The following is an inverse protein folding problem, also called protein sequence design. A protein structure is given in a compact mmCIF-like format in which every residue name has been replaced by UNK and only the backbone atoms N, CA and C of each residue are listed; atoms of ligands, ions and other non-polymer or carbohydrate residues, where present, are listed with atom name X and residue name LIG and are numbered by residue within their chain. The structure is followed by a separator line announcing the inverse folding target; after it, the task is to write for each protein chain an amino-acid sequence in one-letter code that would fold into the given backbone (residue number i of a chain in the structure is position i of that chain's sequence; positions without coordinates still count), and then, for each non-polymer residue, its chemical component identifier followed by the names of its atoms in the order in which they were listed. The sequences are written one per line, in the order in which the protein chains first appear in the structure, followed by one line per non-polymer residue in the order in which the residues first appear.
data_IF_799847266811
#
_entry.id   IF_799847266811
#
_cell.length_a   1.000
_cell.length_b   1.000
_cell.length_c   1.000
_cell.angle_alpha   90.00
_cell.angle_beta   90.00
_cell.angle_gamma   90.00
#
_symmetry.space_group_name_H-M   'P 1'
#
loop_
_entity.id
_entity.type
_entity.pdbx_description
1 polymer ?
#
# COMPACT_ATOMS: atom_id res chain seq x y z
N UNK A 1 -5.91 -27.11 -1.85
CA UNK A 1 -7.20 -27.11 -2.43
C UNK A 1 -8.02 -27.20 -1.24
N UNK A 2 -8.43 -25.60 -0.68
CA UNK A 2 -9.38 -25.78 0.11
C UNK A 2 -10.85 -24.89 -0.95
N UNK A 3 -11.98 -25.43 -1.39
CA UNK A 3 -13.14 -25.12 -1.02
C UNK A 3 -14.07 -24.81 -0.14
N UNK A 4 -14.88 -23.26 0.19
CA UNK A 4 -15.63 -23.25 1.06
C UNK A 4 -16.97 -22.79 0.60
N UNK A 5 -18.08 -23.13 0.69
CA UNK A 5 -19.54 -23.04 0.34
C UNK A 5 -20.26 -22.44 1.96
N UNK A 6 -21.47 -21.48 1.38
CA UNK A 6 -22.51 -21.84 2.76
C UNK A 6 -22.42 -20.82 3.95
N UNK A 7 -21.36 -19.61 3.73
CA UNK A 7 -20.87 -19.39 5.10
C UNK A 7 -19.47 -20.27 5.89
N UNK A 8 -19.10 -21.64 5.18
CA UNK A 8 -17.79 -21.97 5.91
C UNK A 8 -16.50 -20.69 5.81
N UNK A 9 -16.01 -21.09 6.75
CA UNK A 9 -14.81 -20.23 6.98
C UNK A 9 -13.41 -20.87 7.13
N UNK A 10 -12.16 -20.85 6.69
CA UNK A 10 -11.16 -21.45 6.44
C UNK A 10 -10.01 -20.93 8.05
N UNK A 11 -9.43 -21.58 8.39
CA UNK A 11 -8.56 -20.94 9.66
C UNK A 11 -7.05 -22.12 8.87
N UNK A 12 -5.86 -21.65 8.79
CA UNK A 12 -4.73 -22.12 8.48
C UNK A 12 -4.14 -21.38 9.40
N UNK A 13 -3.07 -22.06 10.40
CA UNK A 13 -2.50 -22.02 11.10
C UNK A 13 -0.75 -23.03 10.91
N UNK A 14 0.55 -22.42 11.16
CA UNK A 14 1.64 -22.75 11.47
C UNK A 14 2.21 -24.20 10.23
N UNK A 15 1.52 -23.68 8.99
CA UNK A 15 1.96 -24.48 7.78
C UNK A 15 2.91 -24.52 7.06
N UNK A 16 3.64 -25.29 6.31
CA UNK A 16 4.85 -25.13 5.62
C UNK A 16 4.33 -26.69 4.43
N UNK A 17 3.92 -25.71 3.14
CA UNK A 17 3.60 -26.43 2.18
C UNK A 17 4.07 -25.86 0.80
N UNK A 18 4.12 -26.61 -0.38
CA UNK A 18 4.62 -26.19 -1.70
C UNK A 18 3.18 -24.85 -2.07
N UNK A 19 2.07 -25.31 -1.98
CA UNK A 19 1.21 -24.26 -2.58
C UNK A 19 -0.36 -24.40 -1.21
N UNK A 20 -0.88 -23.23 -1.31
CA UNK A 20 -1.91 -22.91 -0.22
C UNK A 20 -2.87 -22.25 -0.75
N UNK A 21 -3.84 -23.00 -1.70
CA UNK A 21 -4.84 -22.54 -2.15
C UNK A 21 -6.48 -22.55 -1.24
N UNK A 22 -6.89 -21.48 -1.32
CA UNK A 22 -8.45 -21.97 -0.52
C UNK A 22 -9.04 -20.38 -1.32
N UNK A 23 -10.47 -20.62 -1.53
CA UNK A 23 -11.26 -20.14 -1.96
C UNK A 23 -12.65 -20.32 -1.10
N UNK A 24 -13.78 -19.22 -1.42
CA UNK A 24 -15.24 -19.13 -0.72
C UNK A 24 -15.91 -18.81 -1.87
N UNK A 25 -16.85 -19.52 -1.86
CA UNK A 25 -17.74 -19.00 -2.58
C UNK A 25 -19.23 -18.21 -1.29
N UNK A 26 -19.70 -17.29 -2.22
CA UNK A 26 -20.79 -16.78 -1.30
C UNK A 26 -20.35 -15.82 -0.20
N UNK A 27 -20.59 -16.10 0.97
CA UNK A 27 -20.00 -15.52 2.67
C UNK A 27 -18.91 -16.29 3.21
N UNK A 28 -17.97 -15.93 3.31
CA UNK A 28 -16.81 -16.61 4.43
C UNK A 28 -15.60 -16.38 4.32
N UNK A 29 -15.24 -16.45 5.51
CA UNK A 29 -13.74 -15.56 5.99
C UNK A 29 -12.70 -16.31 5.97
N UNK A 30 -11.41 -15.76 5.65
CA UNK A 30 -9.97 -16.89 5.85
C UNK A 30 -9.07 -16.22 6.25
N UNK A 31 -8.82 -17.25 7.65
CA UNK A 31 -7.61 -16.95 8.69
C UNK A 31 -6.31 -17.31 8.31
N UNK A 32 -5.54 -16.58 8.25
CA UNK A 32 -3.88 -17.72 7.76
C UNK A 32 -3.47 -17.38 9.33
N UNK A 33 -2.37 -17.83 9.35
CA UNK A 33 -1.42 -17.66 10.83
C UNK A 33 -0.59 -17.85 10.83
N UNK A 34 1.22 -17.38 10.64
CA UNK A 34 2.20 -18.45 10.29
C UNK A 34 2.47 -19.29 9.12
N UNK A 35 2.26 -18.95 7.70
CA UNK A 35 1.92 -19.86 6.90
C UNK A 35 3.06 -19.67 5.68
N UNK A 36 3.60 -20.35 5.93
CA UNK A 36 4.76 -20.75 4.64
C UNK A 36 4.92 -21.41 3.42
N UNK A 37 4.98 -21.08 2.09
CA UNK A 37 4.52 -21.56 0.75
C UNK A 37 5.53 -21.20 0.11
N UNK A 38 5.71 -21.84 -1.61
CA UNK A 38 5.92 -21.00 -2.51
C UNK A 38 4.60 -20.23 -2.97
N UNK A 39 3.77 -20.99 -3.43
CA UNK A 39 2.59 -19.82 -3.58
C UNK A 39 1.23 -19.96 -2.76
N UNK A 40 0.40 -19.05 -2.43
CA UNK A 40 -0.20 -18.90 -1.57
C UNK A 40 -1.43 -18.14 -2.50
N UNK A 41 -2.43 -18.89 -2.51
CA UNK A 41 -4.06 -18.25 -3.45
C UNK A 41 -5.16 -18.23 -2.65
N UNK A 42 -5.60 -17.09 -1.97
CA UNK A 42 -6.77 -16.30 -1.19
C UNK A 42 -7.62 -15.95 -2.34
N UNK A 43 -8.66 -16.42 -2.31
CA UNK A 43 -10.23 -16.36 -3.02
C UNK A 43 -11.61 -15.75 -2.43
N UNK A 44 -11.88 -14.51 -1.84
CA UNK A 44 -13.41 -14.53 -1.26
C UNK A 44 -14.56 -14.03 -2.03
N UNK A 45 -15.62 -14.48 -2.33
CA UNK A 45 -16.89 -14.03 -3.12
C UNK A 45 -17.31 -12.72 -2.14
N UNK A 46 -17.55 -12.38 -0.56
CA UNK A 46 -18.17 -11.94 -0.02
C UNK A 46 -17.60 -12.09 1.59
N UNK A 47 -16.83 -11.61 2.33
CA UNK A 47 -16.00 -11.99 3.45
C UNK A 47 -14.73 -11.20 3.39
N UNK A 48 -13.94 -11.74 4.45
CA UNK A 48 -12.50 -10.86 4.63
C UNK A 48 -11.27 -11.75 4.67
N UNK A 49 -10.18 -11.42 4.30
CA UNK A 49 -8.87 -12.47 4.55
C UNK A 49 -8.26 -11.55 5.75
N UNK A 50 -7.67 -12.21 6.53
CA UNK A 50 -6.99 -11.93 7.63
C UNK A 50 -5.35 -12.62 7.63
N UNK A 51 -4.55 -12.43 7.49
CA UNK A 51 -3.27 -12.84 8.02
C UNK A 51 -2.13 -12.27 8.95
N UNK A 52 -2.33 -13.71 10.19
CA UNK A 52 -2.20 -12.71 11.46
C UNK A 52 -0.22 -13.54 11.54
N UNK A 53 0.68 -12.86 12.05
CA UNK A 53 1.86 -13.73 12.02
C UNK A 53 2.45 -12.98 10.92
N UNK A 54 3.10 -14.43 9.91
CA UNK A 54 4.27 -14.37 9.30
C UNK A 54 3.51 -14.70 7.94
N UNK A 55 3.31 -14.20 6.77
CA UNK A 55 2.82 -14.98 5.33
C UNK A 55 4.35 -15.10 4.16
N UNK A 56 5.19 -16.18 4.50
CA UNK A 56 6.10 -16.50 3.12
C UNK A 56 5.82 -17.02 2.12
N UNK A 57 5.71 -16.54 0.56
CA UNK A 57 5.38 -17.14 -0.45
C UNK A 57 5.49 -15.76 -1.52
N UNK A 58 4.88 -15.97 -2.56
CA UNK A 58 4.47 -15.95 -3.92
C UNK A 58 2.81 -15.68 -3.19
N UNK A 59 2.21 -14.14 -3.03
CA UNK A 59 0.71 -14.13 -2.73
C UNK A 59 -0.41 -13.99 -3.94
N UNK A 60 -1.26 -14.60 -4.12
CA UNK A 60 -2.43 -13.59 -4.56
C UNK A 60 -3.61 -13.56 -3.99
N UNK A 61 -4.17 -12.65 -3.71
CA UNK A 61 -5.19 -12.58 -2.95
C UNK A 61 -6.08 -11.40 -3.40
N UNK A 62 -7.99 -12.44 -3.81
CA UNK A 62 -8.24 -11.40 -4.52
C UNK A 62 -9.84 -11.23 -3.51
N UNK A 63 -10.71 -10.40 -3.25
CA UNK A 63 -11.99 -9.99 -3.08
C UNK A 63 -12.65 -9.43 -3.57
N UNK A 64 -13.97 -10.21 -4.33
CA UNK A 64 -14.80 -9.30 -4.71
C UNK A 64 -15.98 -9.05 -4.11
N UNK A 65 -16.31 -9.14 -2.74
CA UNK A 65 -17.16 -8.45 -1.93
C UNK A 65 -17.30 -7.14 -1.10
N UNK A 66 -17.40 -6.96 -0.35
CA UNK A 66 -17.14 -5.72 0.55
C UNK A 66 -15.86 -6.03 1.15
N UNK A 67 -15.59 -7.00 1.42
CA UNK A 67 -14.56 -7.60 2.49
C UNK A 67 -12.83 -7.41 2.17
N UNK A 68 -12.48 -7.29 3.24
CA UNK A 68 -10.76 -6.65 2.90
C UNK A 68 -10.05 -7.94 2.75
N UNK A 69 -8.38 -6.96 2.88
CA UNK A 69 -7.24 -7.99 3.29
C UNK A 69 -6.55 -7.05 4.52
N UNK A 70 -6.21 -8.00 5.59
CA UNK A 70 -5.36 -7.56 6.49
C UNK A 70 -4.48 -8.82 7.08
N UNK A 71 -3.41 -7.74 6.99
CA UNK A 71 -2.16 -8.78 7.10
C UNK A 71 -1.35 -8.31 8.03
N UNK A 72 -0.48 -8.71 8.95
CA UNK A 72 0.37 -8.10 9.96
C UNK A 72 1.98 -8.13 9.06
N UNK A 73 2.39 -9.10 8.66
CA UNK A 73 3.48 -9.27 7.78
C UNK A 73 3.65 -10.49 6.70
N UNK A 74 4.32 -9.53 5.60
CA UNK A 74 4.37 -10.12 4.19
C UNK A 74 5.58 -10.27 4.00
N UNK A 75 6.24 -11.48 3.36
CA UNK A 75 7.34 -11.75 3.08
C UNK A 75 7.43 -12.69 1.73
N UNK A 76 6.81 -11.72 0.59
CA UNK A 76 6.86 -12.14 -0.42
C UNK A 76 8.34 -12.23 -1.86
N UNK A 77 8.07 -12.59 -2.45
CA UNK A 77 8.74 -12.62 -4.28
C UNK A 77 7.87 -11.36 -4.59
N UNK A 78 6.72 -12.42 -5.08
CA UNK A 78 5.83 -11.50 -6.11
C UNK A 78 4.14 -11.20 -4.64
N UNK A 79 3.73 -10.21 -4.66
CA UNK A 79 2.81 -10.02 -3.86
C UNK A 79 1.68 -9.29 -5.07
N UNK A 80 0.40 -9.95 -5.05
CA UNK A 80 -0.84 -9.37 -6.14
C UNK A 80 -2.08 -9.28 -4.93
N UNK A 81 -2.36 -8.08 -4.96
CA UNK A 81 -4.31 -8.28 -4.35
C UNK A 81 -4.74 -6.97 -5.03
N UNK A 82 -5.74 -7.53 -5.30
CA UNK A 82 -6.90 -7.44 -5.89
C UNK A 82 -8.48 -6.87 -5.14
N UNK A 83 -8.54 -5.67 -4.60
CA UNK A 83 -9.89 -5.89 -4.34
C UNK A 83 -11.36 -5.08 -4.88
N UNK A 84 -12.55 -5.62 -4.90
CA UNK A 84 -13.81 -4.95 -5.28
C UNK A 84 -13.82 -3.70 -3.98
N UNK A 85 -14.14 -4.05 -2.96
CA UNK A 85 -14.25 -2.96 -1.98
C UNK A 85 -13.31 -3.42 -0.53
N UNK A 86 -13.76 -2.41 0.31
CA UNK A 86 -13.23 -2.63 1.44
C UNK A 86 -11.50 -1.97 1.74
N UNK A 87 -11.32 -2.76 2.92
CA UNK A 87 -9.60 -2.17 3.10
C UNK A 87 -8.44 -3.25 2.55
N UNK A 88 -7.38 -2.64 2.38
CA UNK A 88 -6.35 -3.49 2.22
C UNK A 88 -5.76 -2.76 3.43
N UNK A 89 -5.32 -3.14 4.40
CA UNK A 89 -4.97 -3.25 5.69
C UNK A 89 -3.10 -3.88 5.58
N UNK A 90 -1.88 -3.66 5.52
CA UNK A 90 -0.74 -4.02 6.00
C UNK A 90 0.42 -3.90 6.96
N UNK A 91 0.48 -4.26 7.83
CA UNK A 91 1.81 -3.57 8.88
C UNK A 91 3.06 -4.03 8.34
N UNK A 92 2.94 -4.94 7.51
CA UNK A 92 4.68 -5.01 6.99
C UNK A 92 4.80 -5.31 6.15
N UNK A 93 5.48 -5.15 4.60
CA UNK A 93 5.44 -6.17 3.56
C UNK A 93 6.92 -5.91 2.96
N UNK A 94 7.39 -6.73 2.52
CA UNK A 94 9.20 -7.52 2.41
C UNK A 94 8.73 -7.66 0.75
N UNK A 95 8.83 -7.32 -0.26
CA UNK A 95 8.75 -7.79 -1.13
C UNK A 95 9.68 -7.76 -2.69
N UNK A 96 9.94 -8.60 -3.35
CA UNK A 96 11.02 -8.10 -4.49
C UNK A 96 9.36 -7.60 -5.55
N UNK A 97 8.62 -7.19 -5.49
CA UNK A 97 7.78 -7.05 -6.43
C UNK A 97 6.07 -7.00 -5.72
N UNK A 98 5.04 -5.82 -5.63
CA UNK A 98 4.61 -5.48 -4.94
C UNK A 98 3.07 -4.83 -5.83
N UNK A 99 2.00 -5.68 -6.20
CA UNK A 99 0.93 -4.97 -7.13
C UNK A 99 -0.34 -5.21 -6.08
N UNK A 100 -0.58 -3.77 -5.91
CA UNK A 100 -2.08 -3.79 -5.20
C UNK A 100 -3.18 -2.88 -5.86
N UNK A 101 -4.16 -3.62 -5.88
CA UNK A 101 -5.39 -2.65 -6.26
C UNK A 101 -6.51 -2.94 -6.09
N UNK A 102 -7.63 -1.48 -5.94
CA UNK A 102 -8.62 -1.84 -5.51
C UNK A 102 -9.70 -0.38 -6.35
N UNK A 103 -10.86 -1.03 -6.45
CA UNK A 103 -11.81 -0.49 -7.19
C UNK A 103 -12.64 0.49 -6.38
N UNK A 104 -13.10 0.56 -5.33
CA UNK A 104 -13.33 1.15 -4.34
C UNK A 104 -12.36 0.84 -2.59
N UNK A 105 -12.49 2.00 -2.23
CA UNK A 105 -11.92 1.55 -0.09
C UNK A 105 -10.28 1.83 -0.66
N UNK A 106 -9.58 1.51 0.55
CA UNK A 106 -8.71 2.33 1.58
C UNK A 106 -7.21 0.90 1.04
N UNK A 107 -6.36 1.71 0.62
CA UNK A 107 -5.03 1.02 0.73
C UNK A 107 -4.41 1.78 1.65
N UNK A 108 -3.92 0.94 2.89
CA UNK A 108 -3.15 1.28 3.83
C UNK A 108 -1.97 0.54 4.17
N UNK A 109 -1.04 0.63 3.84
CA UNK A 109 0.55 -0.07 4.32
C UNK A 109 1.22 1.08 5.57
N UNK A 110 1.64 0.37 6.46
CA UNK A 110 2.51 1.42 7.50
C UNK A 110 3.90 1.05 7.03
N UNK A 111 4.23 -0.07 6.46
CA UNK A 111 5.78 -0.04 5.59
C UNK A 111 5.71 -0.86 4.88
N UNK A 112 6.60 -0.28 4.06
CA UNK A 112 6.76 -1.38 2.54
C UNK A 112 8.02 -1.43 2.39
N UNK A 113 9.02 -2.41 2.03
CA UNK A 113 10.17 -2.70 1.71
C UNK A 113 9.90 -3.25 0.26
N UNK A 114 10.73 -2.96 -0.92
CA UNK A 114 10.32 -3.27 -2.05
C UNK A 114 11.19 -2.85 -3.16
N UNK A 115 11.65 -3.50 -4.20
CA UNK A 115 12.06 -3.50 -5.53
C UNK A 115 11.02 -2.47 -6.45
N UNK A 116 10.18 -2.81 -6.81
CA UNK A 116 9.35 -2.44 -8.08
C UNK A 116 7.62 -2.46 -7.04
N UNK A 117 6.92 -1.58 -7.26
CA UNK A 117 5.77 -1.28 -6.63
C UNK A 117 4.60 -0.60 -7.40
N UNK A 118 3.13 -1.14 -7.47
CA UNK A 118 2.11 -0.43 -8.06
C UNK A 118 1.26 -0.70 -7.12
N UNK A 119 0.75 0.33 -6.61
CA UNK A 119 -0.56 1.20 -5.78
C UNK A 119 -1.57 1.71 -6.48
N UNK A 120 -2.64 1.11 -6.49
CA UNK A 120 -3.75 2.24 -7.66
C UNK A 120 -5.22 1.90 -7.15
N UNK A 121 -5.90 2.49 -7.18
CA UNK A 121 -7.22 2.51 -6.46
C UNK A 121 -7.88 3.26 -7.52
N UNK A 122 -9.21 2.64 -8.11
CA UNK A 122 -10.18 3.70 -8.98
C UNK A 122 -11.44 5.19 -8.40
N UNK A 123 -11.62 4.49 -6.84
CA UNK A 123 -11.73 5.36 -5.91
C UNK A 123 -11.75 5.05 -4.29
N UNK A 124 -10.82 5.50 -3.44
CA UNK A 124 -9.52 5.25 -2.66
C UNK A 124 -8.73 6.06 -1.88
N UNK A 125 -8.82 6.19 -0.84
CA UNK A 125 -7.37 6.63 -0.22
C UNK A 125 -6.26 5.86 -0.39
N UNK A 126 -4.71 6.17 -0.50
CA UNK A 126 -3.84 5.39 -0.44
C UNK A 126 -2.82 6.29 0.39
N UNK A 127 -2.47 5.46 1.52
CA UNK A 127 -2.07 5.85 2.52
C UNK A 127 -0.76 4.45 3.28
N UNK A 128 0.78 5.57 2.69
CA UNK A 128 1.77 4.52 2.98
C UNK A 128 2.75 4.88 3.66
N UNK A 129 2.74 4.53 5.01
CA UNK A 129 3.40 5.21 5.97
C UNK A 129 5.05 4.86 6.18
N UNK A 130 5.25 3.85 5.35
CA UNK A 130 7.04 4.26 5.13
C UNK A 130 7.30 3.54 3.89
N UNK A 131 7.81 4.25 2.68
CA UNK A 131 8.68 3.71 1.68
C UNK A 131 10.01 3.09 1.42
N UNK A 132 10.64 2.61 1.30
CA UNK A 132 11.75 1.58 0.75
C UNK A 132 11.85 1.06 -0.10
N UNK A 133 12.20 1.78 -1.41
CA UNK A 133 11.98 1.19 -2.66
C UNK A 133 12.24 1.51 -3.94
N UNK A 134 12.98 0.81 -5.16
CA UNK A 134 13.66 1.09 -6.31
C UNK A 134 12.62 2.25 -7.05
N UNK A 135 11.49 1.62 -7.78
CA UNK A 135 10.52 2.04 -9.20
C UNK A 135 9.06 1.70 -8.33
N UNK A 136 8.37 2.63 -7.76
CA UNK A 136 7.35 2.73 -7.36
C UNK A 136 6.13 3.59 -7.74
N UNK A 137 4.79 3.31 -8.23
CA UNK A 137 3.88 4.06 -8.84
C UNK A 137 2.60 4.12 -7.93
N UNK A 138 1.92 5.37 -7.52
CA UNK A 138 1.24 5.52 -6.37
C UNK A 138 0.25 6.03 -6.84
N UNK A 139 -1.61 5.70 -7.48
CA UNK A 139 -1.93 6.06 -8.15
C UNK A 139 -3.28 5.95 -7.47
N UNK A 140 -4.34 7.00 -7.83
CA UNK A 140 -5.81 6.56 -7.22
C UNK A 140 -6.39 7.81 -8.75
N UNK A 141 -7.45 7.39 -9.19
CA UNK A 141 -9.03 8.18 -9.81
C UNK A 141 -9.55 9.30 -8.90
N UNK A 142 -9.90 9.07 -7.86
CA UNK A 142 -10.53 9.90 -6.60
C UNK A 142 -10.48 9.35 -5.04
N UNK A 143 -9.41 10.01 -4.64
CA UNK A 143 -9.07 10.13 -3.36
C UNK A 143 -8.14 10.90 -3.03
N UNK A 144 -7.31 10.81 -1.75
CA UNK A 144 -6.28 11.49 -1.45
C UNK A 144 -4.99 10.65 -1.14
N UNK A 145 -3.86 10.56 -1.41
CA UNK A 145 -3.11 9.91 -1.33
C UNK A 145 -1.41 10.42 -0.31
N UNK A 146 -1.21 9.61 0.64
CA UNK A 146 -0.61 10.18 1.26
C UNK A 146 0.91 9.16 1.69
N UNK A 147 2.19 9.69 0.98
CA UNK A 147 3.09 8.56 1.01
C UNK A 147 4.29 9.45 1.66
N UNK A 148 4.86 8.53 3.07
CA UNK A 148 6.14 9.23 3.25
C UNK A 148 7.39 8.27 3.07
N UNK A 149 8.25 8.69 2.34
CA UNK A 149 9.12 8.24 1.72
C UNK A 149 10.76 8.16 2.76
N UNK A 150 11.18 6.96 2.94
CA UNK A 150 12.68 6.59 3.68
C UNK A 150 13.61 6.29 2.39
N UNK A 151 13.13 5.58 1.28
CA UNK A 151 13.50 6.07 0.19
C UNK A 151 13.55 5.38 -0.90
N UNK A 152 13.80 6.20 -2.10
CA UNK A 152 13.05 5.95 -3.21
C UNK A 152 14.30 5.87 -4.67
N UNK A 153 14.60 5.37 -5.68
CA UNK A 153 15.22 5.80 -6.88
C UNK A 153 13.85 6.82 -7.64
N UNK A 154 13.05 6.19 -7.78
CA UNK A 154 12.14 6.58 -8.65
C UNK A 154 10.46 6.42 -8.07
N UNK A 155 10.05 7.40 -7.69
CA UNK A 155 8.65 7.59 -7.35
C UNK A 155 7.90 8.14 -7.63
N UNK A 156 6.30 7.81 -8.63
CA UNK A 156 5.40 8.44 -8.94
C UNK A 156 4.40 8.67 -7.94
N UNK A 157 3.78 9.21 -7.41
CA UNK A 157 2.50 9.71 -6.88
C UNK A 157 1.87 10.65 -7.16
N UNK A 158 0.27 10.26 -7.82
CA UNK A 158 -0.88 10.56 -8.28
C UNK A 158 -1.83 10.45 -8.09
N UNK A 159 -3.12 11.41 -8.25
CA UNK A 159 -4.41 11.57 -8.00
C UNK A 159 -5.02 12.44 -8.64
N UNK A 160 -6.01 11.46 -9.48
CA UNK A 160 -6.96 12.87 -10.41
C UNK A 160 -7.89 13.62 -10.06
N UNK A 161 -8.43 13.16 -8.68
CA UNK A 161 -9.24 14.10 -7.75
C UNK A 161 -8.94 13.97 -6.03
N UNK A 162 -8.27 14.94 -5.58
CA UNK A 162 -8.12 14.61 -3.94
C UNK A 162 -6.36 14.93 -4.26
N UNK A 163 -6.20 15.03 -2.90
CA UNK A 163 -4.76 16.39 -2.18
C UNK A 163 -3.44 14.63 -1.92
N UNK A 164 -2.79 14.97 -2.48
CA UNK A 164 -1.64 13.96 -2.33
C UNK A 164 -0.89 14.68 -1.49
N UNK A 165 -0.21 14.36 -0.64
CA UNK A 165 1.11 14.11 0.10
C UNK A 165 2.23 13.26 0.58
N UNK A 166 3.13 14.18 0.07
CA UNK A 166 4.70 13.56 0.45
C UNK A 166 5.37 13.46 1.36
N UNK A 167 5.95 13.19 2.21
CA UNK A 167 6.64 13.56 3.18
C UNK A 167 8.14 12.40 3.56
N UNK A 168 9.53 13.56 3.38
CA UNK A 168 10.33 13.32 2.97
C UNK A 168 11.48 12.94 4.50
N UNK A 169 12.09 11.99 4.42
CA UNK A 169 13.32 11.70 5.32
C UNK A 169 14.59 12.75 5.22
N UNK A 170 14.51 12.76 3.87
CA UNK A 170 15.92 13.48 3.28
C UNK A 170 15.62 14.23 2.49
N UNK A 171 16.79 15.13 1.53
CA UNK A 171 16.64 16.03 0.75
C UNK A 171 16.90 15.40 -0.33
N UNK A 172 15.92 15.19 -1.28
CA UNK A 172 15.70 14.95 -2.83
C UNK A 172 14.99 15.80 -3.90
N UNK A 173 14.98 15.42 -4.99
CA UNK A 173 14.59 16.11 -6.40
C UNK A 173 13.23 16.02 -6.50
N UNK A 174 12.11 16.68 -5.63
CA UNK A 174 10.55 16.54 -6.49
C UNK A 174 10.48 17.87 -7.19
N UNK A 175 9.90 16.66 -8.42
CA UNK A 175 9.07 17.23 -9.85
C UNK A 175 7.35 17.29 -8.90
N UNK A 176 6.84 18.65 -9.16
CA UNK A 176 5.03 18.72 -8.43
C UNK A 176 4.64 19.27 -9.56
N UNK A 177 3.17 18.78 -10.22
CA UNK A 177 2.17 19.20 -10.95
C UNK A 177 0.76 19.69 -10.22
N UNK A 178 0.23 19.83 -9.84
CA UNK A 178 -0.98 20.46 -9.29
C UNK A 178 -2.07 22.30 -8.99
N UNK A 179 -2.99 22.32 -9.10
CA UNK A 179 -3.66 23.76 -8.63
C UNK A 179 -3.05 24.13 -7.91
N UNK A 180 -2.59 23.72 -6.77
CA UNK A 180 -1.93 24.56 -5.30
C UNK A 180 -1.21 23.49 -4.99
N UNK A 181 -0.14 23.94 -4.57
CA UNK A 181 1.51 23.31 -3.90
C UNK A 181 1.57 24.06 -2.52
N UNK A 182 1.81 23.37 -1.58
CA UNK A 182 2.45 23.97 -0.24
C UNK A 182 3.85 22.52 -0.10
N UNK A 183 4.72 23.77 0.40
CA UNK A 183 6.19 22.77 1.06
C UNK A 183 6.20 23.52 2.50
N UNK A 184 7.01 22.88 3.42
CA UNK A 184 7.22 23.01 4.75
C UNK A 184 9.02 23.49 4.09
N UNK A 185 9.57 23.09 2.82
CA UNK A 185 10.65 23.70 2.64
C UNK A 185 11.07 25.12 1.96
N UNK A 186 11.43 26.22 2.79
CA UNK A 186 11.38 27.23 1.83
C UNK A 186 12.19 27.87 0.67
N UNK A 187 12.91 26.70 0.44
CA UNK A 187 13.89 26.76 -0.80
C UNK A 187 12.47 26.62 -2.46
N UNK A 188 11.47 25.22 -1.79
CA UNK A 188 11.00 25.44 -2.88
C UNK A 188 9.76 26.18 -3.15
N UNK A 189 9.73 27.80 -2.56
CA UNK A 189 8.57 28.54 -2.74
C UNK A 189 9.56 29.64 -3.56
N UNK A 190 10.45 29.87 -3.74
CA UNK A 190 11.61 30.65 -4.50
C UNK A 190 11.49 31.52 -6.15
N UNK A 191 11.08 30.20 -6.52
CA UNK A 191 10.93 31.00 -7.90
C UNK A 191 11.85 29.28 -9.19
N UNK A 192 11.05 28.29 -9.76
CA UNK A 192 11.39 27.59 -10.68
C UNK A 192 11.49 25.99 -10.28
N UNK A 193 10.25 25.68 -10.46
CA UNK A 193 10.40 23.70 -10.86
C UNK A 193 11.16 23.56 -12.02
N UNK A 194 12.10 23.27 -11.16
CA UNK A 194 13.14 22.90 -12.21
C UNK A 194 12.61 21.60 -12.86
N UNK A 195 11.55 21.52 -14.20
CA UNK A 195 12.00 20.05 -14.79
C UNK A 195 13.33 19.89 -15.04
N UNK A 196 13.23 19.18 -14.59
CA UNK A 196 14.66 18.19 -14.75
C UNK A 196 14.17 16.74 -15.60
N UNK A 197 14.46 16.60 -16.64
CA UNK A 197 14.25 15.12 -16.76
C UNK A 197 14.35 14.12 -16.32
N UNK A 198 15.07 14.24 -15.28
CA UNK A 198 14.85 12.69 -14.27
C UNK A 198 14.68 12.72 -12.79
N UNK A 199 13.45 13.88 -12.15
CA UNK A 199 13.46 13.98 -11.28
C UNK A 199 12.69 12.42 -10.60
N UNK A 200 13.63 12.32 -9.63
CA UNK A 200 13.46 11.09 -8.43
C UNK A 200 12.19 11.25 -7.91
N UNK A 201 11.46 12.03 -7.73
CA UNK A 201 10.07 12.04 -6.99
C UNK A 201 8.80 12.81 -8.06
N UNK A 202 8.07 12.08 -8.75
CA UNK A 202 7.15 13.07 -9.31
C UNK A 202 5.76 13.26 -8.40
N UNK A 203 5.24 14.19 -8.01
CA UNK A 203 3.84 13.63 -7.47
C UNK A 203 2.77 15.23 -7.96
N UNK A 204 1.67 14.70 -8.32
CA UNK A 204 0.31 15.25 -9.22
C UNK A 204 -0.48 14.75 -8.28
N UNK A 205 -1.45 16.23 -8.77
CA UNK A 205 -3.35 15.92 -8.30
C UNK A 205 -3.14 17.05 -9.40
N UNK A 206 -4.88 16.56 -9.86
CA UNK A 206 -5.33 17.33 -11.20
C UNK A 206 -5.88 18.25 -10.83
N UNK A 207 -7.27 18.22 -9.82
CA UNK A 207 -7.90 18.73 -9.32
C UNK A 207 -7.82 19.53 -7.87
N UNK A 208 -7.05 18.92 -6.72
CA UNK A 208 -6.76 19.08 -5.65
C UNK A 208 -5.53 19.81 -5.40
N UNK A 209 -4.72 19.54 -4.40
CA UNK A 209 -3.45 20.22 -4.02
C UNK A 209 -2.27 19.03 -3.39
N UNK A 210 -1.06 19.72 -3.94
CA UNK A 210 0.17 18.68 -3.59
C UNK A 210 0.90 19.54 -2.55
N UNK A 211 0.69 18.77 -1.50
CA UNK A 211 1.79 19.09 -0.08
C UNK A 211 3.08 18.16 0.18
N UNK A 212 4.31 19.23 -0.09
CA UNK A 212 5.69 18.48 0.11
C UNK A 212 6.33 18.55 2.00
N UNK A 213 5.93 17.67 2.41
CA UNK A 213 6.36 18.11 4.29
C UNK A 213 7.71 17.40 3.94
N UNK A 214 8.73 18.06 5.03
CA UNK A 214 9.62 17.74 5.88
C UNK A 214 9.82 16.30 6.86
N UNK A 215 10.07 14.91 6.82
CA UNK A 215 9.77 14.60 8.40
C UNK A 215 10.93 14.49 8.42
N UNK A 216 10.88 14.80 10.03
CA UNK A 216 11.38 14.99 11.44
C UNK A 216 11.58 13.53 11.71
N UNK A 217 12.64 12.84 11.96
CA UNK A 217 12.72 11.76 12.75
C UNK A 217 12.50 11.24 14.06
N UNK A 218 12.04 12.67 14.85
CA UNK A 218 11.70 12.87 16.53
C UNK A 218 10.01 12.39 16.64
N UNK A 219 9.60 13.03 15.01
CA UNK A 219 8.22 13.72 14.98
C UNK A 219 7.29 12.26 14.56
N UNK A 220 8.69 11.29 13.57
CA UNK A 220 8.09 9.91 13.38
C UNK A 220 8.44 8.59 14.48
N UNK A 221 8.96 8.98 15.68
CA UNK A 221 8.79 7.97 16.62
C UNK A 221 7.74 7.76 17.75
N UNK A 222 6.76 8.65 17.61
CA UNK A 222 5.26 8.80 18.61
C UNK A 222 5.28 8.88 19.93
N UNK A 223 6.60 9.52 20.50
CA UNK A 223 7.24 9.56 21.69
C UNK A 223 6.57 10.52 22.78
N UNK A 224 5.19 10.91 22.36
CA UNK A 224 4.44 11.49 23.01
C UNK A 224 2.84 10.79 23.62
N UNK A 225 2.82 9.52 22.86
CA UNK A 225 1.67 8.62 23.44
C UNK A 225 1.95 7.83 25.11
N UNK A 226 2.65 8.47 25.63
CA UNK A 226 3.23 7.78 27.19
C UNK A 226 3.06 9.07 28.09
N UNK A 227 1.75 8.50 29.01
CA UNK A 227 1.89 8.98 30.68
C UNK A 227 1.63 11.05 30.44
N UNK A 228 -0.04 11.04 30.28
CA UNK A 228 -0.38 11.54 32.00
C UNK A 228 -1.78 10.85 32.01
#
# INVERSE_FOLDING_TARGET
DVELSDGAQATLENLVLDQCRVWTEGLGDIALSNVKANAVVLAVEDGSITAKGAVQGNLEVTSWGSGGFKAQRLLSNHLKVKTLAGEQYMSAVYAEKAYLYSTEGIIDIRTLHCQDAMLSSQSGAIILGGLDGDQCSVMTGSGDVSVVVTHSQHLSVATDSGNVTVSLSAPCEVSVEAPVVKSDFEDLLGGGVHYSSKSQILAKSCSGSVTVKKQDWISSLNLGRGST
#
